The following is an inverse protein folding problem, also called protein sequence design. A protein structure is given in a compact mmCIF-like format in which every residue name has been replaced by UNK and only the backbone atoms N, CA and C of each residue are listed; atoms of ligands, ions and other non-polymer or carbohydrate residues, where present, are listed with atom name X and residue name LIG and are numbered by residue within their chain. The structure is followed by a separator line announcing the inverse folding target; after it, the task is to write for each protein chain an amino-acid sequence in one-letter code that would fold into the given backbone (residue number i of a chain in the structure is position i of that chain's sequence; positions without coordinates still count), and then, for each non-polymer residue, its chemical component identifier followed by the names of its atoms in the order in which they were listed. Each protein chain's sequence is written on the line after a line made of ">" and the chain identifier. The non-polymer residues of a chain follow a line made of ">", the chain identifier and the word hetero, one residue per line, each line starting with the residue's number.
data_IF_650186915475
#
_entry.id   IF_650186915475
#
_cell.length_a   1.000
_cell.length_b   1.000
_cell.length_c   1.000
_cell.angle_alpha   90.00
_cell.angle_beta   90.00
_cell.angle_gamma   90.00
#
_symmetry.space_group_name_H-M   'P 1'
#
loop_
_entity.id
_entity.type
_entity.pdbx_description
1 polymer ?
#
# COMPACT_ATOMS: atom_id res chain seq x y z
N UNK A 1 -39.75 -35.36 45.88
CA UNK A 1 -38.84 -34.88 46.25
C UNK A 1 -37.51 -34.44 45.82
N UNK A 2 -36.64 -35.88 45.44
CA UNK A 2 -35.39 -35.67 44.99
C UNK A 2 -35.65 -35.12 43.68
N UNK A 3 -36.34 -35.37 42.67
CA UNK A 3 -36.40 -35.14 41.90
C UNK A 3 -36.52 -33.32 41.58
N UNK A 4 -36.77 -32.44 42.53
CA UNK A 4 -37.00 -31.59 42.47
C UNK A 4 -35.69 -30.62 43.03
N UNK A 5 -35.14 -31.39 43.62
CA UNK A 5 -33.44 -31.05 43.94
C UNK A 5 -32.70 -30.98 43.16
N UNK A 6 -32.79 -32.05 42.23
CA UNK A 6 -31.67 -32.29 41.07
C UNK A 6 -32.03 -31.12 40.24
N UNK A 7 -33.34 -30.95 39.90
CA UNK A 7 -33.79 -29.76 39.00
C UNK A 7 -33.20 -28.26 39.04
N UNK A 8 -33.49 -28.10 40.84
CA UNK A 8 -32.83 -26.92 41.26
C UNK A 8 -31.15 -27.03 41.33
N UNK A 9 -30.61 -28.29 41.47
CA UNK A 9 -29.23 -27.79 40.77
C UNK A 9 -28.81 -27.70 39.83
N UNK A 10 -28.99 -28.21 38.84
CA UNK A 10 -29.15 -28.45 37.48
C UNK A 10 -29.04 -26.94 36.58
N UNK A 11 -30.57 -26.05 37.25
CA UNK A 11 -30.48 -24.91 36.87
C UNK A 11 -29.54 -24.00 37.35
N UNK A 12 -29.00 -24.08 38.81
CA UNK A 12 -28.29 -23.24 39.38
C UNK A 12 -27.26 -23.62 38.91
N UNK A 13 -26.68 -24.90 37.97
CA UNK A 13 -24.98 -24.78 37.65
C UNK A 13 -25.10 -23.85 36.35
N UNK A 14 -26.25 -24.22 35.59
CA UNK A 14 -26.64 -23.35 34.19
C UNK A 14 -26.47 -21.69 34.29
N UNK A 15 -27.32 -21.77 35.35
CA UNK A 15 -27.17 -20.15 36.08
C UNK A 15 -26.05 -19.64 36.16
N UNK A 16 -24.96 -20.34 36.97
CA UNK A 16 -23.31 -19.73 37.56
C UNK A 16 -22.76 -19.61 36.39
N UNK A 17 -22.77 -20.97 35.19
CA UNK A 17 -21.99 -20.43 34.22
C UNK A 17 -21.81 -19.52 33.04
N UNK A 18 -23.73 -18.98 32.50
CA UNK A 18 -24.34 -18.29 31.88
C UNK A 18 -23.80 -17.31 32.40
N UNK A 19 -24.02 -16.99 33.30
CA UNK A 19 -23.02 -15.43 34.10
C UNK A 19 -21.52 -15.11 34.50
N UNK A 20 -20.88 -16.44 34.41
CA UNK A 20 -19.45 -16.15 34.44
C UNK A 20 -19.00 -16.23 32.75
N UNK A 21 -19.77 -16.07 32.05
CA UNK A 21 -19.23 -16.80 30.42
C UNK A 21 -18.91 -15.06 30.22
N UNK A 22 -17.78 -14.72 30.22
CA UNK A 22 -17.79 -13.52 29.47
C UNK A 22 -17.54 -12.18 30.44
N UNK A 23 -16.13 -12.22 31.12
CA UNK A 23 -16.10 -11.88 32.21
C UNK A 23 -17.01 -11.10 33.44
N UNK A 24 -17.37 -11.99 33.37
CA UNK A 24 -18.55 -11.55 34.50
C UNK A 24 -19.70 -10.38 34.09
N UNK A 25 -19.32 -10.00 32.94
CA UNK A 25 -20.20 -8.72 32.15
C UNK A 25 -22.33 -8.57 32.64
N UNK A 26 -22.73 -9.98 32.28
CA UNK A 26 -23.57 -9.89 32.93
C UNK A 26 -24.07 -10.12 34.17
N UNK A 27 -23.14 -10.86 35.51
CA UNK A 27 -23.35 -10.79 36.23
C UNK A 27 -23.58 -9.33 36.66
N UNK A 28 -22.48 -8.44 36.65
CA UNK A 28 -22.87 -6.68 36.79
C UNK A 28 -23.79 -5.87 36.77
N UNK A 29 -24.86 -6.48 35.03
CA UNK A 29 -25.62 -5.69 34.83
C UNK A 29 -26.98 -6.61 35.97
N UNK A 30 -27.14 -7.65 36.20
CA UNK A 30 -27.68 -8.06 37.15
C UNK A 30 -27.81 -7.26 38.23
N UNK A 31 -26.56 -7.29 39.16
CA UNK A 31 -26.12 -7.06 40.22
C UNK A 31 -26.52 -5.44 40.42
N UNK A 32 -26.58 -4.56 39.01
CA UNK A 32 -26.57 -3.41 39.35
C UNK A 32 -28.32 -2.53 39.28
N UNK A 33 -29.38 -4.16 38.27
CA UNK A 33 -30.70 -3.70 38.63
C UNK A 33 -31.31 -3.90 39.85
N UNK A 34 -30.85 -5.07 40.99
CA UNK A 34 -31.55 -5.53 41.83
C UNK A 34 -30.76 -4.53 43.22
N UNK A 35 -29.97 -3.38 42.79
CA UNK A 35 -29.33 -2.12 43.72
C UNK A 35 -28.50 -3.29 44.30
N UNK A 36 -27.33 -4.34 44.40
CA UNK A 36 -26.81 -5.22 45.27
C UNK A 36 -25.41 -4.98 45.02
N UNK A 37 -24.78 -3.35 45.01
CA UNK A 37 -23.63 -2.70 44.68
C UNK A 37 -22.73 -3.22 45.29
N UNK A 38 -23.21 -3.26 47.04
CA UNK A 38 -22.91 -3.13 48.24
C UNK A 38 -21.84 -4.96 48.40
N UNK A 39 -22.09 -6.04 47.28
CA UNK A 39 -21.51 -7.04 47.62
C UNK A 39 -20.34 -7.36 46.38
N UNK A 40 -20.64 -6.39 45.67
CA UNK A 40 -19.01 -6.30 44.13
C UNK A 40 -18.46 -6.10 44.86
N UNK A 41 -17.03 -6.99 45.32
CA UNK A 41 -15.95 -6.94 45.75
C UNK A 41 -14.87 -6.02 45.00
N UNK A 42 -14.25 -4.89 45.86
CA UNK A 42 -13.68 -3.82 45.13
C UNK A 42 -12.75 -4.76 44.05
N UNK A 43 -12.87 -4.25 42.70
CA UNK A 43 -11.30 -4.45 41.58
C UNK A 43 -10.31 -4.86 42.23
N UNK A 44 -9.45 -5.97 42.39
CA UNK A 44 -8.25 -5.40 43.12
C UNK A 44 -7.48 -4.62 42.46
N UNK A 45 -6.27 -4.07 43.23
CA UNK A 45 -5.97 -2.69 42.57
C UNK A 45 -4.72 -2.92 41.58
N UNK A 46 -5.05 -2.34 40.34
CA UNK A 46 -4.15 -2.57 38.89
C UNK A 46 -2.74 -2.76 39.71
N UNK A 47 -2.34 -4.00 38.97
CA UNK A 47 -0.99 -3.70 39.06
C UNK A 47 -0.16 -2.81 38.91
N UNK A 48 0.59 -2.31 39.58
CA UNK A 48 1.31 -0.78 39.35
C UNK A 48 2.54 -1.51 38.61
N UNK A 49 2.30 -1.27 37.14
CA UNK A 49 3.20 -1.23 35.71
C UNK A 49 4.29 -0.26 36.05
N UNK A 50 5.36 -0.39 36.67
CA UNK A 50 6.40 -0.06 36.85
C UNK A 50 6.79 -0.46 35.12
N UNK A 51 6.16 1.15 34.46
CA UNK A 51 7.32 1.01 33.92
C UNK A 51 8.08 1.64 33.69
N UNK A 52 9.29 1.22 34.39
CA UNK A 52 10.63 1.54 34.08
C UNK A 52 11.26 1.64 32.64
N UNK A 53 11.67 2.72 32.35
CA UNK A 53 12.42 3.03 31.07
C UNK A 53 12.34 1.91 30.44
N UNK A 54 11.46 1.52 29.53
CA UNK A 54 11.90 0.72 29.06
C UNK A 54 13.09 1.52 28.25
N UNK A 55 14.33 0.58 28.18
CA UNK A 55 15.33 1.43 27.18
C UNK A 55 15.12 1.20 26.00
N UNK A 56 15.16 2.78 25.13
CA UNK A 56 15.07 1.95 23.81
C UNK A 56 15.65 1.70 22.91
N UNK A 57 15.75 0.32 22.75
CA UNK A 57 16.71 -0.21 22.06
C UNK A 57 16.61 0.23 20.61
N UNK A 58 17.66 0.96 20.33
CA UNK A 58 18.17 1.39 18.94
C UNK A 58 18.11 -0.25 17.96
N UNK A 59 17.31 0.15 16.97
CA UNK A 59 16.93 -0.94 16.20
C UNK A 59 18.55 -1.91 15.90
N UNK A 60 18.61 -2.77 15.91
CA UNK A 60 19.55 -3.24 15.73
C UNK A 60 20.07 -3.20 14.66
N UNK A 61 21.76 -2.78 14.06
CA UNK A 61 22.12 -2.08 12.46
C UNK A 61 21.87 -3.03 11.54
N UNK A 62 20.91 -3.72 11.49
CA UNK A 62 20.58 -4.98 9.99
C UNK A 62 19.69 -4.26 8.76
N UNK A 63 19.12 -3.04 9.53
CA UNK A 63 18.35 -2.26 8.73
C UNK A 63 19.23 -0.82 7.87
N UNK A 64 19.42 -1.23 6.51
CA UNK A 64 20.04 0.35 6.32
C UNK A 64 19.20 1.45 6.72
N UNK A 65 20.14 2.84 7.06
CA UNK A 65 19.36 3.77 7.73
C UNK A 65 18.47 4.29 6.15
N UNK A 66 18.54 4.29 5.22
CA UNK A 66 17.27 4.86 4.39
C UNK A 66 15.98 3.90 4.80
N UNK A 67 15.94 2.46 4.80
CA UNK A 67 14.30 2.00 5.17
C UNK A 67 13.64 2.67 6.31
N UNK A 68 14.95 3.52 7.86
CA UNK A 68 14.10 4.02 9.09
C UNK A 68 13.66 5.40 8.40
N UNK A 69 13.94 6.20 7.69
CA UNK A 69 13.67 7.70 7.33
C UNK A 69 12.05 7.43 7.32
N UNK A 70 11.05 7.67 8.21
CA UNK A 70 9.99 8.18 7.92
C UNK A 70 9.22 8.94 6.94
N UNK A 71 10.08 9.44 6.11
CA UNK A 71 9.42 9.95 4.87
C UNK A 71 9.90 9.03 3.90
N UNK A 72 9.72 7.77 3.80
CA UNK A 72 9.11 6.82 2.76
C UNK A 72 7.89 6.15 2.70
N UNK A 73 7.22 6.61 3.63
CA UNK A 73 6.05 7.20 3.75
C UNK A 73 5.46 8.24 2.69
N UNK A 74 5.58 7.44 1.47
CA UNK A 74 4.56 7.90 0.14
C UNK A 74 3.11 8.34 0.75
N UNK A 75 3.42 9.06 0.79
CA UNK A 75 1.86 9.65 0.99
C UNK A 75 0.95 9.23 -0.24
N UNK A 76 0.30 7.60 -0.41
CA UNK A 76 -0.47 6.94 -0.93
C UNK A 76 -1.76 7.50 -0.60
N UNK A 77 -1.63 8.67 -1.89
CA UNK A 77 -3.18 9.47 -2.15
C UNK A 77 -3.96 8.22 -2.73
N UNK A 78 -5.23 7.47 -1.79
CA UNK A 78 -5.63 6.59 -2.49
C UNK A 78 -6.76 7.72 -3.43
N UNK A 79 -6.00 7.95 -4.32
CA UNK A 79 -7.08 8.72 -5.46
C UNK A 79 -8.19 7.78 -6.00
N UNK A 80 -9.63 8.02 -5.84
CA UNK A 80 -10.24 6.76 -6.59
C UNK A 80 -9.96 6.56 -8.33
N UNK A 81 -9.93 5.40 -8.41
CA UNK A 81 -9.66 5.18 -9.85
C UNK A 81 -11.02 6.40 -10.65
N UNK A 82 -10.78 6.99 -11.25
CA UNK A 82 -12.11 7.22 -12.09
C UNK A 82 -13.48 6.24 -12.16
N UNK A 83 -14.29 6.68 -12.03
CA UNK A 83 -15.41 5.72 -12.50
C UNK A 83 -15.76 5.77 -13.73
N UNK A 84 -15.42 6.58 -14.97
CA UNK A 84 -15.37 7.63 -16.15
C UNK A 84 -15.52 5.94 -16.72
N UNK A 85 -16.74 6.39 -17.63
CA UNK A 85 -16.82 5.03 -18.48
C UNK A 85 -15.70 5.14 -19.66
N UNK A 86 -15.50 3.99 -20.26
CA UNK A 86 -14.15 3.51 -21.25
C UNK A 86 -14.25 4.76 -22.30
N UNK A 87 -15.71 5.34 -22.71
CA UNK A 87 -16.44 5.71 -23.32
C UNK A 87 -15.41 7.28 -23.39
N UNK A 88 -15.85 7.62 -22.05
CA UNK A 88 -15.89 8.99 -21.72
C UNK A 88 -14.54 9.47 -21.46
N UNK A 89 -13.48 8.14 -21.22
CA UNK A 89 -12.54 8.32 -21.04
C UNK A 89 -11.39 9.07 -22.52
N UNK A 90 -12.04 7.91 -23.80
CA UNK A 90 -11.68 8.07 -24.65
C UNK A 90 -11.92 9.60 -25.77
N UNK A 91 -13.18 9.70 -25.10
CA UNK A 91 -13.35 11.39 -25.64
C UNK A 91 -13.20 12.34 -25.54
N UNK A 92 -12.34 12.66 -23.74
CA UNK A 92 -11.23 13.13 -22.49
C UNK A 92 -10.27 13.62 -23.48
N UNK A 93 -9.89 12.91 -24.65
CA UNK A 93 -8.15 12.79 -25.63
C UNK A 93 -8.77 13.50 -26.35
N UNK A 94 -10.02 14.15 -26.73
CA UNK A 94 -9.96 15.27 -27.61
C UNK A 94 -10.21 16.59 -27.42
N UNK A 95 -8.77 16.74 -28.29
CA UNK A 95 -8.39 18.25 -27.88
C UNK A 95 -8.57 19.28 -29.36
N UNK A 96 -8.45 20.58 -29.80
CA UNK A 96 -8.42 20.95 -30.16
C UNK A 96 -7.84 20.77 -32.26
N UNK A 97 -6.53 19.97 -31.54
CA UNK A 97 -5.73 19.36 -32.50
C UNK A 97 -5.69 18.18 -32.87
N UNK A 98 -6.26 17.03 -31.89
CA UNK A 98 -6.76 15.53 -32.00
C UNK A 98 -7.60 15.97 -33.55
N UNK A 99 -6.91 15.29 -34.49
CA UNK A 99 -7.54 14.68 -35.73
C UNK A 99 -8.01 13.69 -36.20
N UNK A 100 -7.34 12.54 -35.64
CA UNK A 100 -8.31 11.39 -35.44
C UNK A 100 -8.78 11.14 -33.65
N UNK A 101 -10.11 10.75 -33.57
CA UNK A 101 -10.57 9.89 -32.14
C UNK A 101 -11.55 8.84 -32.34
N UNK A 102 -11.22 7.28 -32.33
CA UNK A 102 -12.01 6.31 -32.51
C UNK A 102 -12.08 5.57 -31.35
N UNK A 103 -13.27 5.33 -30.71
CA UNK A 103 -13.70 4.50 -30.03
C UNK A 103 -14.35 3.26 -30.27
N UNK A 104 -13.86 2.03 -30.00
CA UNK A 104 -14.41 0.96 -30.49
C UNK A 104 -14.84 -0.15 -30.02
N UNK A 105 -15.84 -0.31 -29.33
CA UNK A 105 -16.02 -1.56 -28.37
C UNK A 105 -16.40 -2.84 -29.12
N UNK A 106 -16.12 -3.66 -28.38
CA UNK A 106 -15.92 -5.52 -28.83
C UNK A 106 -16.52 -6.35 -27.67
N UNK A 107 -17.52 -6.62 -27.65
CA UNK A 107 -18.04 -7.19 -26.87
C UNK A 107 -18.02 -6.48 -25.04
N UNK A 108 -17.31 -7.06 -24.06
CA UNK A 108 -16.66 -6.52 -23.02
C UNK A 108 -15.26 -5.39 -23.23
N UNK A 109 -14.93 -6.18 -24.38
CA UNK A 109 -13.16 -5.44 -24.35
C UNK A 109 -13.79 -3.93 -25.13
N UNK A 110 -12.96 -3.65 -25.18
CA UNK A 110 -12.74 -2.00 -26.00
C UNK A 110 -11.60 -1.46 -26.45
N UNK A 111 -10.98 -0.80 -27.42
CA UNK A 111 -10.00 0.29 -27.77
C UNK A 111 -10.74 1.41 -28.49
N UNK A 112 -9.74 2.36 -27.75
CA UNK A 112 -9.24 3.57 -27.94
C UNK A 112 -8.45 4.38 -28.84
N UNK A 113 -8.14 4.79 -30.08
CA UNK A 113 -7.39 5.12 -30.59
C UNK A 113 -7.38 6.90 -30.52
N UNK A 114 -6.13 7.66 -30.14
CA UNK A 114 -6.20 9.05 -30.87
C UNK A 114 -5.19 9.61 -31.43
N UNK A 115 -5.19 10.38 -32.77
CA UNK A 115 -4.27 10.89 -33.21
C UNK A 115 -4.05 12.56 -33.03
N UNK A 116 -2.98 12.53 -32.42
CA UNK A 116 -2.73 14.58 -33.04
C UNK A 116 -1.49 14.68 -33.22
N UNK A 117 -1.25 15.87 -34.93
CA UNK A 117 -0.34 15.76 -35.58
C UNK A 117 0.14 17.32 -34.82
N UNK A 118 1.70 17.79 -35.20
CA UNK A 118 2.48 18.77 -34.61
C UNK A 118 3.17 19.24 -35.78
N UNK A 119 2.97 20.34 -36.26
CA UNK A 119 3.53 21.66 -37.30
C UNK A 119 2.97 21.37 -38.49
N UNK A 120 3.30 22.02 -39.46
CA UNK A 120 2.56 21.94 -40.95
C UNK A 120 3.84 21.75 -41.58
N UNK A 121 4.62 20.54 -41.10
CA UNK A 121 5.70 19.74 -42.63
C UNK A 121 5.21 18.99 -42.70
N UNK A 122 5.91 18.16 -44.19
CA UNK A 122 5.40 16.99 -44.85
C UNK A 122 5.75 15.65 -43.86
N UNK A 123 7.03 15.52 -42.98
CA UNK A 123 7.33 15.15 -41.98
C UNK A 123 6.81 15.41 -40.80
N UNK A 124 5.87 15.85 -40.23
CA UNK A 124 5.11 16.21 -38.92
C UNK A 124 5.48 15.43 -37.75
N UNK A 125 5.43 16.47 -36.55
CA UNK A 125 6.18 15.57 -35.20
C UNK A 125 4.22 15.03 -34.72
N UNK A 126 4.27 13.95 -34.65
CA UNK A 126 2.66 13.42 -34.00
C UNK A 126 2.61 12.95 -33.04
N UNK A 127 1.53 12.60 -32.25
CA UNK A 127 0.98 12.07 -31.13
C UNK A 127 0.40 10.78 -31.04
N UNK A 128 0.45 9.44 -31.31
CA UNK A 128 -0.37 8.50 -31.64
C UNK A 128 -0.59 7.28 -30.44
N UNK A 129 -2.08 7.55 -30.16
CA UNK A 129 -2.54 6.60 -28.69
C UNK A 129 -3.06 5.53 -28.83
N UNK A 130 -3.36 4.72 -28.18
CA UNK A 130 -4.28 3.49 -28.97
C UNK A 130 -3.86 3.31 -27.02
N UNK A 131 -5.00 3.07 -26.58
CA UNK A 131 -5.81 2.74 -25.07
C UNK A 131 -6.68 1.12 -25.14
N UNK A 132 -6.50 -0.18 -24.60
CA UNK A 132 -7.46 -1.06 -24.82
C UNK A 132 -7.74 -1.36 -23.11
N UNK A 133 -9.01 -2.07 -23.09
CA UNK A 133 -9.22 -2.62 -21.99
C UNK A 133 -10.67 -3.96 -21.92
N UNK A 134 -10.93 -3.63 -20.31
CA UNK A 134 -12.29 -4.39 -20.33
C UNK A 134 -13.35 -4.35 -19.67
N UNK A 135 -14.31 -3.82 -19.79
CA UNK A 135 -15.35 -3.14 -19.26
C UNK A 135 -15.04 -1.55 -18.88
N UNK A 136 -14.91 -1.43 -17.56
CA UNK A 136 -14.03 -0.23 -17.32
C UNK A 136 -12.20 -0.35 -16.97
N UNK A 137 -11.84 -1.30 -16.33
CA UNK A 137 -10.97 -1.69 -16.40
C UNK A 137 -9.62 -1.51 -18.04
N UNK A 138 -8.49 -0.59 -17.54
CA UNK A 138 -7.23 -0.25 -18.66
C UNK A 138 -6.40 -1.51 -18.60
N UNK A 139 -6.24 -2.21 -19.69
CA UNK A 139 -5.47 -3.29 -19.69
C UNK A 139 -4.60 -3.03 -20.01
N UNK A 140 -4.09 -1.73 -21.16
CA UNK A 140 -2.99 -1.80 -21.90
C UNK A 140 -3.19 0.04 -22.21
N UNK A 141 -1.90 1.03 -22.06
CA UNK A 141 -2.34 2.39 -22.47
C UNK A 141 -0.61 2.45 -23.36
N UNK A 142 -0.84 2.88 -24.76
CA UNK A 142 0.48 2.94 -25.56
C UNK A 142 0.42 4.37 -26.04
N UNK A 143 1.61 4.65 -26.32
CA UNK A 143 1.29 6.08 -27.14
C UNK A 143 2.80 5.83 -27.59
N UNK A 144 2.83 6.05 -28.94
CA UNK A 144 3.82 6.16 -30.06
C UNK A 144 4.06 8.17 -30.07
N UNK A 145 5.29 8.15 -30.56
CA UNK A 145 5.82 9.82 -30.40
C UNK A 145 6.76 10.07 -31.71
N UNK A 146 6.10 10.49 -32.29
CA UNK A 146 7.28 11.02 -33.55
C UNK A 146 7.64 11.92 -33.48
N UNK A 147 8.70 12.36 -33.08
CA UNK A 147 9.84 13.68 -33.02
C UNK A 147 10.64 14.40 -33.87
N UNK A 148 10.09 14.21 -35.28
CA UNK A 148 10.66 14.39 -36.55
C UNK A 148 11.09 15.65 -36.31
N UNK A 149 9.98 16.94 -35.95
CA UNK A 149 10.71 17.96 -35.71
C UNK A 149 11.26 18.26 -34.28
N UNK A 150 12.52 18.83 -33.87
CA UNK A 150 12.46 19.10 -32.89
C UNK A 150 12.52 20.59 -32.26
N UNK A 151 11.87 21.66 -33.26
CA UNK A 151 10.98 22.53 -32.61
C UNK A 151 9.80 21.97 -31.90
N UNK A 152 9.12 21.55 -32.01
CA UNK A 152 7.64 20.69 -31.68
C UNK A 152 8.07 19.71 -30.37
N UNK A 153 9.30 19.68 -29.74
CA UNK A 153 9.53 18.84 -28.68
C UNK A 153 9.22 18.87 -27.35
N UNK A 154 9.07 20.20 -26.98
CA UNK A 154 8.04 20.87 -26.63
C UNK A 154 6.64 20.73 -26.04
N UNK A 155 5.85 20.77 -27.16
CA UNK A 155 4.82 20.97 -27.24
C UNK A 155 3.81 19.45 -27.38
N UNK A 156 5.07 18.52 -27.98
CA UNK A 156 4.54 17.27 -28.36
C UNK A 156 4.88 16.54 -26.47
N UNK A 157 6.00 17.10 -25.49
CA UNK A 157 5.70 16.63 -24.34
C UNK A 157 4.82 17.13 -23.61
N UNK A 158 4.50 18.26 -24.04
CA UNK A 158 3.25 18.48 -22.89
C UNK A 158 1.90 17.96 -23.07
N UNK A 159 1.48 18.09 -24.63
CA UNK A 159 0.72 17.18 -24.78
C UNK A 159 0.14 15.74 -24.87
N UNK A 160 2.00 15.27 -24.57
CA UNK A 160 1.64 13.64 -24.19
C UNK A 160 1.56 13.49 -22.84
N UNK A 161 1.67 14.57 -21.94
CA UNK A 161 1.15 14.59 -20.51
C UNK A 161 -0.42 15.19 -20.14
N UNK A 162 -0.25 16.15 -20.85
CA UNK A 162 -1.98 16.18 -21.12
C UNK A 162 -2.89 14.99 -21.25
N UNK A 163 -2.29 14.44 -22.45
CA UNK A 163 -2.95 12.84 -23.22
C UNK A 163 -3.12 12.10 -21.54
N UNK A 164 -1.97 11.67 -20.60
CA UNK A 164 -2.24 10.48 -20.03
C UNK A 164 -3.12 11.14 -19.00
N UNK A 165 -3.10 12.86 -18.77
CA UNK A 165 -3.99 13.41 -17.90
C UNK A 165 -5.14 13.12 -17.84
N UNK A 166 -5.45 13.64 -19.19
CA UNK A 166 -7.00 13.42 -19.73
C UNK A 166 -7.58 12.04 -19.79
N UNK A 167 -6.69 11.26 -20.34
CA UNK A 167 -7.04 9.79 -19.81
C UNK A 167 -7.20 8.65 -18.46
N UNK A 168 -7.07 10.25 -17.48
CA UNK A 168 -7.35 9.62 -16.11
C UNK A 168 -6.67 8.37 -15.63
N UNK A 169 -5.38 8.58 -15.92
CA UNK A 169 -4.19 7.63 -15.59
C UNK A 169 -4.21 7.88 -13.81
N UNK A 170 -3.96 6.85 -12.74
CA UNK A 170 -3.76 7.15 -11.85
C UNK A 170 -2.09 7.54 -11.03
N UNK A 171 -1.64 8.43 -11.54
CA UNK A 171 -0.07 8.82 -11.73
C UNK A 171 0.04 10.09 -10.57
N UNK A 172 0.97 9.52 -9.55
CA UNK A 172 1.61 10.63 -8.66
C UNK A 172 2.11 11.81 -9.46
N UNK A 173 2.38 12.83 -8.99
CA UNK A 173 2.87 14.04 -9.26
C UNK A 173 4.09 14.14 -9.53
N UNK A 174 5.07 13.17 -8.65
CA UNK A 174 6.37 12.76 -9.00
C UNK A 174 6.26 12.09 -10.12
N UNK A 175 5.65 10.63 -10.29
CA UNK A 175 5.87 9.83 -11.15
C UNK A 175 5.55 10.60 -12.56
N UNK A 176 4.87 11.86 -12.79
CA UNK A 176 4.31 12.76 -13.95
C UNK A 176 5.62 13.14 -14.30
N UNK A 177 6.08 14.03 -12.94
CA UNK A 177 7.47 15.02 -13.06
C UNK A 177 8.03 13.78 -13.87
N UNK A 178 8.50 12.33 -13.24
CA UNK A 178 9.78 11.46 -13.82
C UNK A 178 9.49 10.79 -15.25
N UNK A 179 7.95 11.00 -15.95
CA UNK A 179 7.67 10.97 -17.00
C UNK A 179 8.02 12.16 -17.83
N UNK A 180 7.50 12.66 -17.27
CA UNK A 180 7.86 14.20 -17.96
C UNK A 180 9.66 14.88 -18.32
N UNK A 181 9.94 14.42 -17.37
CA UNK A 181 11.75 14.28 -17.71
C UNK A 181 12.51 13.76 -18.70
N UNK A 182 11.78 12.18 -18.66
CA UNK A 182 12.02 11.16 -19.43
C UNK A 182 11.78 11.27 -20.74
N UNK A 183 10.74 11.82 -21.24
CA UNK A 183 10.07 12.47 -22.20
C UNK A 183 10.92 13.30 -23.08
N UNK A 184 10.97 14.54 -22.31
CA UNK A 184 11.66 15.65 -22.77
C UNK A 184 13.38 15.56 -23.10
N UNK A 185 13.76 14.73 -22.03
CA UNK A 185 15.04 14.22 -22.75
C UNK A 185 15.30 12.63 -23.35
N UNK A 186 14.41 12.27 -23.99
CA UNK A 186 14.13 11.27 -24.80
C UNK A 186 14.90 9.93 -24.32
N UNK A 187 15.23 9.98 -22.92
CA UNK A 187 15.93 9.01 -22.27
C UNK A 187 15.03 7.67 -22.15
N UNK A 188 15.39 6.38 -22.91
CA UNK A 188 14.94 5.02 -22.65
C UNK A 188 14.60 4.82 -20.79
N UNK A 189 13.71 3.95 -20.70
CA UNK A 189 13.48 3.59 -19.18
C UNK A 189 12.43 2.75 -19.30
N UNK A 190 12.53 1.85 -17.72
CA UNK A 190 11.66 0.52 -17.85
C UNK A 190 11.55 0.78 -15.85
N UNK A 191 10.75 0.87 -15.52
CA UNK A 191 10.07 1.43 -14.21
C UNK A 191 8.74 1.01 -13.84
N UNK A 192 8.64 0.22 -12.58
CA UNK A 192 7.32 0.08 -11.73
C UNK A 192 6.80 1.95 -11.65
N UNK A 193 5.67 2.50 -12.08
CA UNK A 193 5.10 3.77 -11.27
C UNK A 193 3.73 3.31 -10.79
N UNK A 194 3.83 3.11 -9.53
CA UNK A 194 2.34 3.15 -8.44
C UNK A 194 1.71 1.66 -9.24
N UNK A 195 1.05 1.79 -9.87
CA UNK A 195 -0.40 0.57 -10.58
C UNK A 195 0.08 0.25 -11.70
N UNK A 196 1.13 0.83 -12.26
CA UNK A 196 1.90 0.37 -13.81
C UNK A 196 3.14 0.11 -13.93
N UNK A 197 3.40 -0.79 -14.89
CA UNK A 197 4.83 -1.62 -15.38
C UNK A 197 5.28 -0.14 -16.52
N UNK A 198 5.38 0.60 -16.39
CA UNK A 198 5.93 2.09 -17.31
C UNK A 198 7.65 1.58 -18.35
N UNK A 199 7.75 2.03 -19.54
CA UNK A 199 8.08 1.24 -20.86
C UNK A 199 8.38 2.39 -21.53
N UNK A 200 9.62 2.95 -21.81
CA UNK A 200 9.87 4.11 -22.65
C UNK A 200 10.81 3.43 -24.02
N UNK A 201 10.66 3.41 -24.89
CA UNK A 201 12.06 2.52 -25.66
C UNK A 201 11.85 3.45 -27.33
N UNK A 202 12.97 3.65 -27.83
CA UNK A 202 13.28 4.13 -29.34
C UNK A 202 12.41 2.75 -30.17
N UNK A 203 11.95 3.29 -31.00
CA UNK A 203 11.61 2.25 -32.21
C UNK A 203 12.74 1.72 -33.11
N UNK A 204 12.95 0.23 -33.22
CA UNK A 204 14.16 -0.11 -33.46
C UNK A 204 14.67 0.12 -35.06
N UNK A 205 13.36 1.11 -36.22
CA UNK A 205 14.01 1.57 -37.13
C UNK A 205 13.98 3.21 -37.44
N UNK A 206 14.20 3.41 -35.87
CA UNK A 206 13.63 4.94 -36.11
C UNK A 206 13.74 5.67 -35.21
N UNK A 207 14.78 6.65 -34.75
CA UNK A 207 15.97 7.13 -33.73
C UNK A 207 14.72 8.13 -33.43
N UNK A 208 13.86 8.93 -34.08
CA UNK A 208 13.24 9.85 -33.82
C UNK A 208 11.95 9.53 -33.55
N UNK A 209 11.95 7.92 -33.42
CA UNK A 209 10.11 7.83 -33.01
C UNK A 209 10.19 6.84 -31.83
N UNK A 210 9.47 6.96 -30.40
CA UNK A 210 9.34 6.52 -29.64
C UNK A 210 8.25 6.10 -29.05
N UNK A 211 8.34 4.93 -28.36
CA UNK A 211 7.04 4.51 -27.78
C UNK A 211 7.02 4.34 -25.83
N UNK A 212 6.36 4.96 -25.49
CA UNK A 212 5.55 4.65 -23.98
C UNK A 212 4.67 3.78 -24.32
N UNK A 213 4.90 2.82 -23.15
CA UNK A 213 3.77 1.64 -23.04
C UNK A 213 3.63 1.50 -21.46
N UNK A 214 2.36 1.77 -21.37
CA UNK A 214 2.02 1.65 -19.40
C UNK A 214 1.12 0.31 -19.52
N UNK A 215 1.47 -0.89 -18.86
CA UNK A 215 0.78 -1.96 -18.51
C UNK A 215 0.56 -2.02 -17.18
N UNK A 216 -1.07 -1.72 -16.76
CA UNK A 216 -1.39 -2.14 -15.46
C UNK A 216 -0.86 -3.02 -14.29
N UNK A 217 -0.58 -3.12 -13.26
CA UNK A 217 0.29 -4.48 -12.94
C UNK A 217 -0.61 -5.27 -12.32
N UNK A 218 -0.83 -6.70 -12.59
CA UNK A 218 -1.66 -7.43 -11.73
C UNK A 218 -1.32 -7.37 -10.06
N UNK A 219 -2.54 -6.88 -9.04
CA UNK A 219 -2.67 -6.89 -7.71
C UNK A 219 -2.05 -7.85 -7.28
N UNK A 220 -0.92 -8.66 -6.92
CA UNK A 220 -0.72 -9.94 -6.90
C UNK A 220 -1.12 -9.91 -4.77
N UNK A 221 -2.14 -9.35 -4.29
CA UNK A 221 -2.66 -9.57 -3.15
C UNK A 221 -3.41 -11.07 -3.16
N UNK A 222 -3.19 -11.97 -3.29
CA UNK A 222 -3.97 -13.02 -2.62
C UNK A 222 -4.22 -13.01 -1.23
N UNK A 223 -5.22 -12.29 -0.93
CA UNK A 223 -6.09 -12.48 0.59
C UNK A 223 -6.72 -13.80 0.87
N UNK A 224 -6.04 -14.97 0.46
CA UNK A 224 -7.24 -16.01 1.33
C UNK A 224 -8.33 -15.86 2.06
N UNK A 225 -9.37 -15.19 1.19
CA UNK A 225 -10.90 -14.93 2.11
C UNK A 225 -11.02 -16.04 2.77
N UNK A 226 -11.18 -15.34 4.06
CA UNK A 226 -11.70 -15.90 5.01
C UNK A 226 -12.91 -15.45 5.26
N UNK A 227 -13.50 -16.71 4.61
CA UNK A 227 -15.19 -15.88 4.87
C UNK A 227 -15.60 -15.49 6.15
N UNK A 228 -15.77 -13.78 5.90
CA UNK A 228 -16.34 -13.42 7.08
C UNK A 228 -18.14 -13.69 7.27
N UNK A 229 -18.45 -13.97 8.59
CA UNK A 229 -20.11 -14.15 8.95
C UNK A 229 -20.54 -12.89 8.93
N UNK A 230 -21.66 -13.23 7.98
CA UNK A 230 -22.37 -12.38 7.63
C UNK A 230 -23.35 -11.71 9.01
N UNK A 231 -23.01 -10.55 9.13
CA UNK A 231 -23.74 -10.07 9.89
C UNK A 231 -24.59 -8.63 9.73
N UNK A 232 -25.50 -8.64 9.78
CA UNK A 232 -26.11 -7.48 9.21
C UNK A 232 -25.98 -5.87 9.73
N UNK A 233 -25.00 -5.34 8.48
CA UNK A 233 -24.56 -3.94 8.87
C UNK A 233 -25.82 -3.04 8.02
N UNK A 234 -25.80 -1.96 9.47
CA UNK A 234 -26.65 -0.53 8.89
C UNK A 234 -25.60 0.42 8.75
N UNK A 235 -24.20 0.58 8.57
CA UNK A 235 -23.25 1.32 7.95
C UNK A 235 -22.50 1.27 6.65
N UNK A 236 -22.29 2.10 6.28
CA UNK A 236 -21.79 2.05 4.77
C UNK A 236 -20.52 1.66 4.89
N UNK A 237 -20.52 0.14 5.28
CA UNK A 237 -19.07 -0.27 5.42
C UNK A 237 -18.30 -0.50 3.79
N UNK A 238 -17.19 0.71 3.09
CA UNK A 238 -16.69 0.56 1.77
C UNK A 238 -15.47 -0.60 2.71
N UNK A 239 -15.48 -1.31 1.84
CA UNK A 239 -14.86 -2.79 1.55
C UNK A 239 -13.73 -2.45 0.54
N UNK A 240 -12.34 -1.84 1.64
CA UNK A 240 -11.01 -1.47 1.08
C UNK A 240 -10.03 -2.70 1.38
N UNK A 241 -9.17 -2.99 0.44
CA UNK A 241 -7.67 -4.37 0.85
C UNK A 241 -6.58 -3.47 1.03
N UNK A 242 -6.64 -3.59 2.33
CA UNK A 242 -5.05 -2.92 2.86
C UNK A 242 -4.31 -4.07 2.82
N UNK A 243 -3.23 -4.02 1.98
CA UNK A 243 -1.92 -4.92 1.57
C UNK A 243 -2.07 -5.92 3.00
N UNK A 244 -1.85 -7.34 2.74
CA UNK A 244 -1.43 -8.17 3.58
C UNK A 244 0.14 -7.53 4.57
N UNK A 245 -0.32 -6.84 5.84
CA UNK A 245 0.85 -6.72 6.47
C UNK A 245 0.97 -8.26 6.99
N UNK A 246 2.12 -9.21 7.07
CA UNK A 246 2.90 -10.01 7.56
C UNK A 246 3.02 -9.28 9.38
N UNK A 247 1.93 -9.48 10.72
CA UNK A 247 2.69 -9.51 11.80
C UNK A 247 3.16 -10.67 12.19
N UNK A 248 2.93 -11.33 11.40
CA UNK A 248 3.61 -12.59 12.08
C UNK A 248 4.88 -13.50 11.34
N UNK A 249 6.12 -12.11 10.95
CA UNK A 249 7.38 -12.69 11.04
C UNK A 249 8.29 -13.02 12.02
N UNK A 250 7.67 -14.03 12.79
CA UNK A 250 9.07 -14.74 13.44
C UNK A 250 9.27 -14.41 15.22
N UNK A 251 8.50 -14.74 15.65
CA UNK A 251 8.58 -14.99 17.07
C UNK A 251 8.91 -16.73 16.76
N UNK A 252 10.08 -16.71 15.89
CA UNK A 252 10.52 -18.59 15.86
C UNK A 252 11.50 -18.52 17.00
N UNK A 253 10.95 -19.41 17.93
CA UNK A 253 11.66 -20.04 18.92
C UNK A 253 13.31 -20.41 18.22
N UNK A 254 13.81 -20.33 19.14
CA UNK A 254 14.78 -20.09 19.06
C UNK A 254 15.62 -21.75 19.40
N UNK A 255 15.90 -22.60 18.61
CA UNK A 255 15.91 -24.38 19.72
C UNK A 255 16.90 -24.14 20.12
N UNK A 256 16.54 -24.72 21.56
CA UNK A 256 17.38 -24.72 22.86
C UNK A 256 18.60 -25.63 21.59
N UNK A 257 19.67 -24.40 22.03
CA UNK A 257 20.84 -25.76 21.67
C UNK A 257 21.48 -25.50 23.09
N UNK A 258 21.52 -26.72 23.55
CA UNK A 258 22.06 -27.34 24.57
C UNK A 258 23.41 -27.02 24.42
N UNK A 259 24.33 -26.18 25.41
CA UNK A 259 25.80 -25.64 24.73
C UNK A 259 26.58 -26.60 25.44
N UNK A 260 27.25 -26.98 23.93
CA UNK A 260 28.59 -27.88 24.03
C UNK A 260 29.76 -27.33 24.76
N UNK A 261 30.43 -28.33 26.05
CA UNK A 261 30.86 -28.05 27.04
C UNK A 261 32.00 -28.03 26.38
N UNK A 262 32.79 -28.24 25.31
CA UNK A 262 33.95 -28.43 24.48
C UNK A 262 34.02 -26.95 23.64
N UNK A 263 33.50 -26.12 23.79
CA UNK A 263 32.96 -24.68 23.43
C UNK A 263 34.37 -23.81 23.72
N UNK A 264 35.31 -23.53 23.30
CA UNK A 264 36.10 -22.53 24.19
C UNK A 264 35.40 -21.24 24.21
N UNK A 265 35.50 -20.93 25.38
CA UNK A 265 34.95 -19.60 25.32
C UNK A 265 35.77 -18.46 24.49
N UNK A 266 34.82 -17.35 24.14
CA UNK A 266 35.69 -16.22 23.67
C UNK A 266 36.42 -15.76 24.19
N UNK A 267 37.91 -15.85 23.61
CA UNK A 267 38.55 -15.15 24.62
C UNK A 267 38.70 -13.23 24.67
N UNK A 268 38.50 -12.92 26.25
CA UNK A 268 38.44 -11.75 26.66
C UNK A 268 39.66 -11.10 26.30
N UNK A 269 39.11 -9.81 25.36
CA UNK A 269 40.61 -8.87 25.65
C UNK A 269 41.34 -8.50 27.00
N UNK A 270 42.60 -8.30 27.01
CA UNK A 270 42.77 -7.41 28.00
C UNK A 270 42.60 -6.42 28.55
N UNK A 271 42.02 -5.90 29.77
CA UNK A 271 41.13 -5.33 30.41
C UNK A 271 42.40 -3.85 29.96
N UNK A 272 42.32 -2.51 29.72
CA UNK A 272 43.06 -1.20 29.63
C UNK A 272 43.02 -1.38 31.30
N UNK A 273 44.76 -1.32 31.02
CA UNK A 273 44.75 -0.58 32.74
C UNK A 273 44.48 0.97 32.80
N UNK A 274 44.30 1.27 34.32
CA UNK A 274 43.13 2.41 34.88
C UNK A 274 44.20 3.55 34.09
N UNK A 275 43.60 4.91 33.95
CA UNK A 275 44.10 5.75 33.60
C UNK A 275 44.54 6.55 34.71
N UNK A 276 45.57 7.77 35.06
CA UNK A 276 46.35 8.23 36.36
C UNK A 276 45.06 9.30 36.45
N UNK A 277 44.81 9.43 38.30
CA UNK A 277 43.91 10.56 38.99
C UNK A 277 45.05 11.75 38.25
N UNK A 278 43.57 12.66 37.84
CA UNK A 278 44.27 14.36 37.50
C UNK A 278 44.29 15.00 39.05
N UNK A 279 45.53 15.22 38.56
CA UNK A 279 46.90 16.23 40.24
C UNK A 279 45.53 17.12 41.00
N UNK A 280 45.47 17.49 41.80
CA UNK A 280 45.11 18.43 43.01
C UNK A 280 45.69 19.90 42.43
N UNK A 281 44.66 20.93 41.97
CA UNK A 281 45.08 22.21 42.27
C UNK A 281 43.56 22.17 43.13
N UNK A 282 43.73 23.15 44.04
CA UNK A 282 44.35 24.07 44.87
C UNK A 282 43.35 25.13 44.79
N UNK A 283 42.20 25.52 45.66
CA UNK A 283 41.35 26.71 45.99
C UNK A 283 41.16 26.26 47.53
#
# INVERSE_FOLDING_TARGET
>A
MVFVLILIGVLGALATTVLSVNNGRNYKRVVHQFGLERYLLPPPPAPKLRIGRQKHLSPVGRYPSWLLKAGLERNARFENAPSTDAEERCKSLKTQTTTELTFTPNGRDWECLALEPFGSADDHASIFVQARGTDSDLRTFRMKLSLTDPTQLAAVTQAAMDMLDHFSLALSPESRQYLADKLARQVKFSSALENYQASFSREFLDDRRFNLLLLPRPQTVNCDAADLPTGKARASTFRMTIGCLDFQSKVRAEPDLEPDPASPGPDHPPIPSARPEPGSSGG
#
